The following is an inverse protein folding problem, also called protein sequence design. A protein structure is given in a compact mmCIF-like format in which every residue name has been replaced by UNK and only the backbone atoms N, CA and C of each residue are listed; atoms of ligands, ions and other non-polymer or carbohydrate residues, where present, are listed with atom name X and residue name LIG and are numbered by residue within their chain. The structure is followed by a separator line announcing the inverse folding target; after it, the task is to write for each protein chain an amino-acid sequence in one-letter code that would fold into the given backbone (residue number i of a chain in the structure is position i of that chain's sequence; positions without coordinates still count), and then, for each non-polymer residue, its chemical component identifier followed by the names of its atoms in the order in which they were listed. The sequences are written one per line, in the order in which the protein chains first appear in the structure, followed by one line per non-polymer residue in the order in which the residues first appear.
data_IF_388091302604
#
_entry.id   IF_388091302604
#
_cell.length_a   1.000
_cell.length_b   1.000
_cell.length_c   1.000
_cell.angle_alpha   90.00
_cell.angle_beta   90.00
_cell.angle_gamma   90.00
#
_symmetry.space_group_name_H-M   'P 1'
#
loop_
_entity.id
_entity.type
_entity.pdbx_description
1 polymer ?
#
# COMPACT_ATOMS: atom_id res chain seq x y z
N UNK A 1 34.33 10.37 14.91
CA UNK A 1 34.43 11.65 14.54
C UNK A 1 33.63 11.87 13.65
N UNK A 2 32.95 11.25 12.35
CA UNK A 2 32.39 11.48 11.32
C UNK A 2 31.20 11.90 11.39
N UNK A 3 30.02 11.73 12.48
CA UNK A 3 29.27 12.21 12.38
C UNK A 3 29.45 13.77 12.99
N UNK A 4 30.65 14.28 13.64
CA UNK A 4 30.42 15.81 14.09
C UNK A 4 30.73 16.47 12.75
N UNK A 5 31.41 16.12 11.61
CA UNK A 5 31.86 16.85 10.31
C UNK A 5 30.80 16.42 9.36
N UNK A 6 29.79 15.45 9.39
CA UNK A 6 28.48 15.72 9.06
C UNK A 6 27.17 16.47 9.87
N UNK A 7 27.19 16.81 10.66
CA UNK A 7 26.50 17.60 11.64
C UNK A 7 25.62 18.64 10.58
N UNK A 8 25.87 19.29 9.94
CA UNK A 8 25.53 20.95 9.38
C UNK A 8 24.72 19.58 8.50
N UNK A 9 24.48 19.26 7.58
CA UNK A 9 24.21 18.23 6.89
C UNK A 9 23.21 17.91 7.23
N UNK A 10 23.28 17.20 8.41
CA UNK A 10 22.28 16.18 9.43
C UNK A 10 21.18 17.44 9.38
N UNK A 11 21.60 18.57 10.14
CA UNK A 11 20.69 19.49 10.65
C UNK A 11 19.81 20.13 9.45
N UNK A 12 20.43 20.41 8.61
CA UNK A 12 19.62 20.79 6.93
C UNK A 12 18.63 19.75 6.70
N UNK A 13 19.12 18.63 6.89
CA UNK A 13 18.20 17.63 6.31
C UNK A 13 16.91 17.37 7.06
N UNK A 14 17.24 17.27 8.45
CA UNK A 14 16.12 17.55 9.34
C UNK A 14 15.28 18.39 9.30
N UNK A 15 15.84 19.77 8.74
CA UNK A 15 15.07 21.14 8.95
C UNK A 15 14.00 20.61 7.76
N UNK A 16 14.33 20.28 6.49
CA UNK A 16 13.89 20.00 5.85
C UNK A 16 12.66 18.89 5.67
N UNK A 17 13.31 17.92 6.02
CA UNK A 17 12.21 16.70 6.42
C UNK A 17 10.83 17.13 7.54
N UNK A 18 11.28 18.13 8.17
CA UNK A 18 10.40 18.69 9.45
C UNK A 18 9.51 19.16 8.53
N UNK A 19 9.42 20.26 7.20
CA UNK A 19 8.61 21.05 6.31
C UNK A 19 8.22 20.11 5.72
N UNK A 20 8.59 19.15 5.15
CA UNK A 20 7.42 18.53 4.48
C UNK A 20 6.80 17.58 5.06
N UNK A 21 7.37 16.90 6.37
CA UNK A 21 6.16 16.22 7.31
C UNK A 21 5.25 16.78 7.75
N UNK A 22 5.33 18.41 8.06
CA UNK A 22 4.03 19.66 8.42
C UNK A 22 2.95 19.54 7.24
N UNK A 23 3.51 19.12 6.10
CA UNK A 23 2.54 19.20 4.40
C UNK A 23 1.65 17.66 5.02
N UNK A 24 2.20 16.74 5.33
CA UNK A 24 1.48 15.65 4.98
C UNK A 24 0.35 15.45 5.98
N UNK A 25 -0.77 15.15 5.43
CA UNK A 25 -2.27 14.91 5.61
C UNK A 25 -2.32 13.70 6.86
N UNK A 26 -2.08 13.88 8.38
CA UNK A 26 -1.75 13.25 9.07
C UNK A 26 -3.00 12.52 10.12
N UNK A 27 -3.17 11.66 9.99
CA UNK A 27 -4.68 10.56 10.24
C UNK A 27 -4.81 11.19 12.37
N UNK A 28 -4.00 11.40 12.77
CA UNK A 28 -4.11 11.56 14.48
C UNK A 28 -4.16 13.37 14.55
N UNK A 29 -4.03 13.94 13.41
CA UNK A 29 -4.26 15.62 13.07
C UNK A 29 -5.75 15.43 13.82
N UNK A 30 -5.78 16.62 15.15
CA UNK A 30 -7.50 16.16 15.87
C UNK A 30 -8.02 17.55 15.18
N UNK A 31 -8.71 17.53 14.21
CA UNK A 31 -9.77 18.28 13.63
C UNK A 31 -10.90 18.71 14.38
N UNK A 32 -11.38 19.98 15.49
CA UNK A 32 -11.96 19.73 16.13
C UNK A 32 -13.62 19.55 15.74
N UNK A 33 -13.98 19.94 14.33
CA UNK A 33 -14.72 19.23 13.96
C UNK A 33 -15.03 17.72 13.73
N UNK A 34 -14.22 17.14 13.39
CA UNK A 34 -14.38 15.93 12.93
C UNK A 34 -14.05 14.44 14.22
N UNK A 35 -15.02 14.48 14.48
CA UNK A 35 -15.15 13.52 15.36
C UNK A 35 -15.24 11.66 15.16
N UNK A 36 -14.40 10.76 15.51
CA UNK A 36 -14.53 9.40 15.55
C UNK A 36 -14.38 8.96 14.61
N UNK A 37 -15.29 8.17 13.78
CA UNK A 37 -15.07 7.16 12.69
C UNK A 37 -14.67 7.62 11.29
N UNK A 38 -15.85 9.37 11.15
CA UNK A 38 -15.79 9.97 10.13
C UNK A 38 -14.27 10.25 9.77
N UNK A 39 -13.38 10.40 10.84
CA UNK A 39 -11.88 10.74 10.73
C UNK A 39 -10.82 9.81 9.21
N UNK A 40 -11.35 8.51 9.91
CA UNK A 40 -10.78 7.39 9.31
C UNK A 40 -11.60 7.21 7.72
N UNK A 41 -12.33 7.77 7.57
CA UNK A 41 -13.04 7.59 6.21
C UNK A 41 -12.47 7.68 4.70
N UNK A 42 -11.14 8.68 4.71
CA UNK A 42 -10.48 8.65 3.92
C UNK A 42 -9.76 7.26 3.65
N UNK A 43 -9.24 7.04 4.51
CA UNK A 43 -8.00 5.69 4.84
C UNK A 43 -8.65 4.29 4.64
N UNK A 44 -9.91 4.28 5.52
CA UNK A 44 -11.09 3.01 5.20
C UNK A 44 -11.25 2.87 3.73
N UNK A 45 -11.68 4.26 3.04
CA UNK A 45 -12.30 4.41 1.20
C UNK A 45 -10.87 3.70 0.51
N UNK A 46 -9.44 4.52 0.81
CA UNK A 46 -8.27 3.81 -0.16
C UNK A 46 -8.16 2.37 0.13
N UNK A 47 -8.71 1.94 1.33
CA UNK A 47 -8.36 0.63 1.57
C UNK A 47 -8.91 -0.56 1.32
N UNK A 48 -10.08 -0.32 1.10
CA UNK A 48 -11.63 -0.60 0.52
C UNK A 48 -11.34 -0.86 -0.76
N UNK A 49 -11.12 -0.13 -1.37
CA UNK A 49 -10.92 -0.42 -2.88
C UNK A 49 -9.57 -1.29 -3.25
N UNK A 50 -8.54 -0.88 -2.68
CA UNK A 50 -7.66 -2.08 -3.13
C UNK A 50 -7.99 -3.43 -2.23
N UNK A 51 -8.42 -3.47 -1.37
CA UNK A 51 -9.73 -5.02 -0.96
C UNK A 51 -10.13 -5.47 -2.22
N UNK A 52 -10.99 -5.17 -2.51
CA UNK A 52 -11.77 -5.62 -3.46
C UNK A 52 -10.98 -6.01 -4.94
N UNK A 53 -9.99 -4.77 -5.68
CA UNK A 53 -9.19 -4.86 -6.47
C UNK A 53 -8.30 -6.40 -6.42
N UNK A 54 -7.80 -6.34 -5.39
CA UNK A 54 -6.99 -7.45 -4.94
C UNK A 54 -7.87 -9.21 -4.90
N UNK A 55 -8.99 -9.07 -4.59
CA UNK A 55 -10.13 -9.92 -4.11
C UNK A 55 -10.45 -10.53 -6.03
N UNK A 56 -10.47 -9.28 -6.80
CA UNK A 56 -11.16 -9.80 -8.10
C UNK A 56 -9.90 -10.09 -8.39
N UNK A 57 -8.86 -10.00 -8.59
CA UNK A 57 -7.48 -10.22 -8.89
C UNK A 57 -7.19 -11.43 -9.04
N UNK A 58 -7.10 -11.79 -7.74
CA UNK A 58 -6.96 -13.18 -7.10
C UNK A 58 -8.28 -14.16 -7.46
N UNK A 59 -9.22 -13.63 -7.64
CA UNK A 59 -10.10 -15.08 -8.35
C UNK A 59 -9.79 -14.49 -9.99
N UNK A 60 -9.92 -13.69 -10.63
CA UNK A 60 -8.95 -14.13 -12.05
C UNK A 60 -7.96 -15.03 -12.28
N UNK A 61 -6.62 -14.79 -11.88
CA UNK A 61 -5.71 -15.29 -11.58
C UNK A 61 -6.11 -17.11 -11.16
N UNK A 62 -7.09 -17.27 -10.19
CA UNK A 62 -7.51 -18.77 -9.84
C UNK A 62 -8.00 -19.25 -10.96
N UNK A 63 -8.75 -18.61 -11.92
CA UNK A 63 -9.85 -19.15 -13.06
C UNK A 63 -8.90 -19.64 -13.91
N UNK A 64 -7.67 -18.18 -14.61
CA UNK A 64 -6.70 -19.27 -15.50
C UNK A 64 -5.95 -20.03 -14.82
N UNK A 65 -5.18 -20.45 -13.61
CA UNK A 65 -4.90 -21.10 -12.81
C UNK A 65 -5.57 -22.54 -13.40
N UNK A 66 -6.64 -22.84 -12.65
CA UNK A 66 -7.59 -23.67 -13.28
C UNK A 66 -7.88 -24.52 -14.32
N UNK A 67 -8.07 -23.39 -15.94
CA UNK A 67 -8.10 -23.60 -17.16
C UNK A 67 -7.02 -24.17 -17.30
N UNK A 68 -5.36 -23.58 -17.02
CA UNK A 68 -4.29 -24.15 -17.53
C UNK A 68 -4.16 -25.50 -16.89
N UNK A 69 -4.22 -25.76 -15.47
CA UNK A 69 -4.59 -27.34 -15.32
C UNK A 69 -4.79 -28.27 -15.72
N UNK A 70 -5.81 -27.82 -16.55
CA UNK A 70 -6.41 -28.51 -17.03
C UNK A 70 -6.67 -29.05 -18.40
N UNK A 71 -6.00 -28.14 -19.35
CA UNK A 71 -5.66 -28.21 -20.50
C UNK A 71 -4.28 -28.83 -20.78
N UNK A 72 -3.34 -29.20 -19.43
CA UNK A 72 -2.13 -29.43 -19.15
C UNK A 72 -2.15 -31.00 -18.73
N UNK A 73 -3.46 -31.16 -18.33
CA UNK A 73 -3.62 -32.70 -17.58
C UNK A 73 -4.36 -33.20 -19.09
N UNK A 74 -5.01 -32.67 -19.56
CA UNK A 74 -5.84 -33.15 -21.59
C UNK A 74 -4.69 -33.63 -21.82
N UNK A 75 -4.05 -32.42 -22.66
CA UNK A 75 -2.90 -32.65 -23.24
C UNK A 75 -1.71 -34.05 -23.13
N UNK A 76 -1.35 -33.94 -21.39
CA UNK A 76 -0.37 -34.82 -21.13
C UNK A 76 -1.26 -36.24 -20.86
N UNK A 77 -2.38 -36.45 -20.63
CA UNK A 77 -3.14 -37.86 -21.10
C UNK A 77 -3.29 -38.12 -22.60
N UNK A 78 -3.09 -37.57 -23.25
CA UNK A 78 -3.15 -37.80 -24.97
C UNK A 78 -1.86 -37.46 -25.42
N UNK A 79 -0.61 -37.52 -24.59
CA UNK A 79 0.72 -37.69 -25.37
C UNK A 79 1.63 -38.91 -24.81
N UNK A 80 0.48 -39.51 -23.38
CA UNK A 80 0.85 -41.07 -23.32
C UNK A 80 0.15 -42.19 -23.40
#
# INVERSE_FOLDING_TARGET
MLVIRNYSRIAGFTGEVKGELRKASWPWESDPKIKGFRKYKELTDSTMVVLIAVILLAGFVQFWDFFHVLIVSFLTNLGR
#
